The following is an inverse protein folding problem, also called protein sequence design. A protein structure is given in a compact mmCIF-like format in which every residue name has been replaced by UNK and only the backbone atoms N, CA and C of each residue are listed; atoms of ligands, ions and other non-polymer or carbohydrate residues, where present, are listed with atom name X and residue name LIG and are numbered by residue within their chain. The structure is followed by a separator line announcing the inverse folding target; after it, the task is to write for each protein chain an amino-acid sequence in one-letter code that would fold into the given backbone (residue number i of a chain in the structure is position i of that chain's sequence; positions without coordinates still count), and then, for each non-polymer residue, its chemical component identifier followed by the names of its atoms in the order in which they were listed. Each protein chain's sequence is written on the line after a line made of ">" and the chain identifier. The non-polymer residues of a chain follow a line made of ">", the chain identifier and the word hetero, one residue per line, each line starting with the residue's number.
data_IF_254717315065
#
_entry.id   IF_254717315065
#
_cell.length_a   1.000
_cell.length_b   1.000
_cell.length_c   1.000
_cell.angle_alpha   90.00
_cell.angle_beta   90.00
_cell.angle_gamma   90.00
#
_symmetry.space_group_name_H-M   'P 1'
#
loop_
_entity.id
_entity.type
_entity.pdbx_description
1 polymer ?
#
# COMPACT_ATOMS: atom_id res chain seq x y z
N UNK A 1 -0.79 6.99 -25.22
CA UNK A 1 -0.55 7.73 -24.62
C UNK A 1 -0.56 8.87 -24.98
N UNK A 2 -0.63 9.14 -26.76
CA UNK A 2 -1.13 10.95 -26.99
C UNK A 2 -2.04 11.12 -26.63
N UNK A 3 -3.16 10.66 -26.83
CA UNK A 3 -4.83 10.79 -26.33
C UNK A 3 -4.79 11.63 -24.72
N UNK A 4 -3.81 10.41 -23.92
CA UNK A 4 -4.03 10.88 -22.63
C UNK A 4 -2.72 11.80 -22.46
N UNK A 5 -2.43 12.41 -22.98
CA UNK A 5 -1.45 13.73 -22.34
C UNK A 5 -2.16 14.76 -23.40
N UNK A 6 -2.79 14.77 -24.30
CA UNK A 6 -3.17 16.06 -25.00
C UNK A 6 -4.84 16.28 -24.63
N UNK A 7 -5.38 15.39 -24.18
CA UNK A 7 -6.70 15.23 -23.17
C UNK A 7 -6.62 15.93 -22.03
N UNK A 8 -5.33 15.42 -21.18
CA UNK A 8 -4.84 16.28 -20.33
C UNK A 8 -4.01 17.27 -19.68
N UNK A 9 -3.57 17.44 -20.77
CA UNK A 9 -2.26 18.56 -20.68
C UNK A 9 -2.42 19.72 -19.62
N UNK A 10 -3.25 20.14 -20.05
CA UNK A 10 -3.54 21.53 -18.71
C UNK A 10 -4.31 21.33 -17.74
N UNK A 11 -3.89 20.13 -16.94
CA UNK A 11 -4.70 19.43 -15.25
C UNK A 11 -3.31 19.84 -14.58
N UNK A 12 -3.57 20.73 -14.07
CA UNK A 12 -2.36 21.05 -13.01
C UNK A 12 -2.28 19.82 -11.70
N UNK A 13 -2.75 18.90 -11.45
CA UNK A 13 -2.97 18.12 -10.51
C UNK A 13 -1.90 17.01 -11.46
N UNK A 14 -1.99 16.89 -12.54
CA UNK A 14 -1.10 15.67 -12.82
C UNK A 14 0.42 16.33 -12.66
N UNK A 15 1.14 15.12 -11.70
CA UNK A 15 2.77 15.74 -11.83
C UNK A 15 3.60 14.84 -12.66
N UNK A 16 2.83 13.62 -12.80
CA UNK A 16 4.08 12.57 -14.01
C UNK A 16 2.96 12.12 -14.87
N UNK A 17 3.38 11.36 -15.86
CA UNK A 17 2.84 10.53 -16.77
C UNK A 17 3.39 8.66 -16.75
N UNK A 18 2.57 8.09 -16.16
CA UNK A 18 2.52 7.02 -16.45
C UNK A 18 2.49 6.21 -17.45
N UNK A 19 3.76 5.35 -17.62
CA UNK A 19 3.81 4.74 -19.32
C UNK A 19 3.68 3.05 -18.69
N UNK A 20 3.71 2.48 -17.68
CA UNK A 20 3.20 0.89 -18.16
C UNK A 20 2.93 0.58 -16.59
N UNK A 21 3.00 -0.35 -15.94
CA UNK A 21 2.30 -1.53 -15.09
C UNK A 21 2.57 -2.64 -14.98
N UNK A 22 3.65 -2.94 -14.56
CA UNK A 22 3.81 -4.70 -14.09
C UNK A 22 3.90 -5.88 -16.10
N UNK A 23 4.97 -4.38 -16.79
CA UNK A 23 5.46 -5.62 -17.79
C UNK A 23 6.23 -6.56 -17.61
N UNK A 24 6.11 -7.83 -18.76
CA UNK A 24 6.98 -8.74 -18.32
C UNK A 24 7.61 -9.06 -19.55
N UNK A 25 8.76 -9.21 -20.00
CA UNK A 25 9.65 -9.79 -21.27
C UNK A 25 8.86 -11.06 -21.35
N UNK A 26 8.70 -11.79 -20.59
CA UNK A 26 7.83 -13.23 -20.98
C UNK A 26 6.76 -13.19 -22.29
N UNK A 27 5.83 -11.74 -21.98
CA UNK A 27 4.25 -11.25 -22.20
C UNK A 27 4.32 -10.43 -23.10
N UNK A 28 5.11 -9.61 -23.40
CA UNK A 28 5.53 -8.82 -24.52
C UNK A 28 7.26 -8.95 -25.71
N UNK A 29 6.71 -9.05 -26.78
CA UNK A 29 8.02 -8.98 -27.35
C UNK A 29 8.97 -7.42 -27.01
N UNK A 30 9.83 -7.46 -26.80
CA UNK A 30 10.68 -6.11 -26.64
C UNK A 30 10.05 -5.25 -25.71
N UNK A 31 9.95 -5.23 -24.38
CA UNK A 31 9.17 -4.47 -24.09
C UNK A 31 9.88 -3.21 -23.60
N UNK A 32 11.40 -3.30 -23.33
CA UNK A 32 12.50 -2.43 -23.47
C UNK A 32 12.29 -0.65 -24.17
N UNK A 33 11.66 -1.50 -25.73
CA UNK A 33 11.87 -0.99 -26.72
C UNK A 33 10.36 0.21 -26.75
N UNK A 34 9.49 -0.79 -26.21
CA UNK A 34 8.02 0.02 -25.87
C UNK A 34 8.07 0.77 -24.75
N UNK A 35 8.90 0.86 -23.98
CA UNK A 35 9.34 1.95 -22.95
C UNK A 35 9.81 3.06 -23.30
N UNK A 36 10.91 2.78 -24.15
CA UNK A 36 11.32 3.84 -24.33
C UNK A 36 11.03 4.61 -25.62
N UNK A 37 10.30 3.93 -26.42
CA UNK A 37 9.51 4.83 -27.43
C UNK A 37 7.93 5.51 -26.56
N UNK A 38 7.82 5.30 -25.42
CA UNK A 38 6.65 5.89 -25.28
C UNK A 38 7.41 7.08 -24.08
N UNK A 39 8.53 6.80 -23.69
CA UNK A 39 9.12 8.25 -23.08
C UNK A 39 9.36 8.98 -24.39
N UNK A 40 10.40 8.64 -25.19
CA UNK A 40 10.37 10.08 -26.21
C UNK A 40 8.76 10.05 -26.56
N UNK A 41 8.23 9.79 -26.81
CA UNK A 41 6.98 10.30 -26.83
C UNK A 41 5.93 11.18 -26.26
N UNK A 42 6.28 10.82 -24.64
CA UNK A 42 5.67 11.39 -23.64
C UNK A 42 6.48 12.72 -23.05
N UNK A 43 8.03 13.06 -23.47
CA UNK A 43 8.53 14.06 -23.49
C UNK A 43 8.44 14.52 -24.82
N UNK A 44 8.54 14.68 -25.84
CA UNK A 44 8.10 15.08 -26.80
C UNK A 44 6.82 15.88 -26.74
N UNK A 45 5.30 15.08 -26.61
CA UNK A 45 4.35 15.89 -26.13
C UNK A 45 4.28 17.24 -25.11
N UNK A 46 5.10 16.66 -23.98
CA UNK A 46 4.91 17.07 -22.69
C UNK A 46 6.92 17.11 -21.76
N UNK A 47 7.35 18.58 -22.33
CA UNK A 47 8.39 18.02 -21.48
C UNK A 47 8.61 18.87 -19.78
N UNK A 48 7.55 19.69 -19.85
CA UNK A 48 7.38 19.83 -18.44
C UNK A 48 7.43 18.97 -17.11
N UNK A 49 6.40 17.57 -17.77
CA UNK A 49 6.35 16.47 -16.68
C UNK A 49 7.11 15.22 -16.64
N UNK A 50 7.84 14.84 -15.80
CA UNK A 50 8.65 13.20 -15.64
C UNK A 50 7.73 12.58 -16.15
N UNK A 51 8.32 11.54 -16.36
CA UNK A 51 7.62 10.37 -17.00
C UNK A 51 7.86 9.05 -15.47
N UNK A 52 7.09 8.48 -15.50
CA UNK A 52 6.90 7.20 -14.51
C UNK A 52 6.84 5.76 -14.97
N UNK A 53 7.22 4.90 -14.66
CA UNK A 53 6.67 2.93 -14.38
C UNK A 53 6.79 2.87 -13.37
N UNK A 54 5.68 1.50 -13.64
CA UNK A 54 5.32 0.82 -12.44
C UNK A 54 5.54 -0.57 -12.48
N UNK A 55 7.00 -1.10 -11.64
CA UNK A 55 7.78 -2.04 -12.10
C UNK A 55 7.26 -3.37 -11.25
N UNK A 56 7.21 -4.82 -11.16
CA UNK A 56 7.58 -5.90 -10.42
C UNK A 56 8.97 -7.10 -10.76
N UNK A 57 9.41 -5.92 -11.78
CA UNK A 57 10.61 -6.80 -12.42
C UNK A 57 11.84 -6.15 -11.95
N UNK A 58 13.02 -6.86 -11.92
CA UNK A 58 14.69 -6.04 -12.32
C UNK A 58 14.75 -6.21 -13.17
N UNK A 59 14.25 -5.59 -14.63
CA UNK A 59 14.63 -5.25 -15.71
C UNK A 59 15.31 -4.03 -16.60
N UNK A 60 16.27 -4.03 -17.37
CA UNK A 60 16.91 -3.15 -17.74
C UNK A 60 15.95 -1.84 -18.45
N UNK A 61 14.45 -2.11 -18.62
CA UNK A 61 12.84 -0.90 -18.99
C UNK A 61 12.89 -0.64 -17.73
N UNK A 62 13.21 -0.95 -16.60
CA UNK A 62 13.13 0.34 -15.25
C UNK A 62 13.87 1.53 -15.33
N UNK A 63 15.10 1.45 -15.98
CA UNK A 63 15.80 3.03 -16.55
C UNK A 63 15.59 3.97 -17.67
N UNK A 64 14.14 3.34 -18.19
CA UNK A 64 13.72 4.17 -19.60
C UNK A 64 13.03 5.66 -18.89
N UNK A 65 12.08 5.53 -17.81
CA UNK A 65 11.08 6.11 -17.19
C UNK A 65 12.27 7.41 -16.10
N UNK A 66 11.66 9.00 -15.68
CA UNK A 66 12.52 9.75 -15.14
C UNK A 66 12.15 9.30 -13.93
N UNK A 67 10.96 8.40 -13.45
CA UNK A 67 10.87 7.79 -11.70
C UNK A 67 10.90 6.50 -12.37
N UNK A 68 10.88 5.71 -11.63
CA UNK A 68 10.35 4.88 -11.15
C UNK A 68 9.92 3.97 -9.75
N UNK A 69 8.79 3.36 -9.98
CA UNK A 69 8.59 2.84 -8.61
C UNK A 69 7.81 1.45 -8.88
N UNK A 70 8.15 0.72 -7.87
CA UNK A 70 8.19 -0.58 -7.88
C UNK A 70 6.50 -1.62 -6.95
N UNK A 71 5.97 -2.28 -7.57
CA UNK A 71 5.21 -3.00 -7.03
C UNK A 71 6.20 -3.60 -6.06
N UNK A 72 5.49 -3.78 -4.52
CA UNK A 72 6.32 -4.95 -3.68
C UNK A 72 5.61 -5.74 -2.64
N UNK A 73 5.40 -6.73 -2.39
CA UNK A 73 4.15 -6.95 -1.45
C UNK A 73 4.49 -8.08 -0.58
N UNK A 74 6.03 -7.45 -0.12
CA UNK A 74 6.72 -8.23 0.97
C UNK A 74 5.64 -8.68 2.29
N UNK A 75 5.68 -10.46 2.78
CA UNK A 75 4.80 -10.23 3.49
C UNK A 75 3.65 -10.94 3.27
N UNK A 76 2.82 -10.57 2.06
CA UNK A 76 1.93 -11.02 1.55
C UNK A 76 1.54 -12.28 0.53
N UNK A 77 2.64 -11.70 -0.70
CA UNK A 77 2.60 -13.00 -1.99
C UNK A 77 3.18 -13.92 -1.59
N UNK A 78 4.53 -13.56 -0.53
CA UNK A 78 5.61 -14.76 -0.07
C UNK A 78 6.33 -14.09 0.30
N UNK A 79 7.72 -13.86 1.06
CA UNK A 79 9.05 -13.32 1.57
C UNK A 79 8.10 -12.78 2.85
N UNK A 80 9.30 -12.45 3.63
CA UNK A 80 9.55 -11.98 5.10
C UNK A 80 8.73 -10.48 5.14
N UNK A 81 8.07 -10.11 6.17
CA UNK A 81 7.71 -9.01 6.07
C UNK A 81 8.39 -7.37 6.16
N UNK A 82 10.02 -8.40 6.93
CA UNK A 82 10.85 -7.76 6.77
C UNK A 82 11.98 -7.15 5.70
N UNK A 83 11.72 -8.24 4.31
CA UNK A 83 12.12 -8.11 3.59
C UNK A 83 12.13 -6.71 2.78
N UNK A 84 10.97 -6.08 2.98
CA UNK A 84 10.77 -4.58 2.33
C UNK A 84 11.74 -3.76 2.61
N UNK A 85 12.62 -3.34 3.84
CA UNK A 85 13.53 -2.64 3.45
C UNK A 85 14.91 -2.82 2.81
N UNK A 86 15.09 -4.11 3.54
CA UNK A 86 16.08 -4.77 2.82
C UNK A 86 16.28 -5.33 1.07
N UNK A 87 15.30 -5.03 0.56
CA UNK A 87 14.90 -5.29 -0.83
C UNK A 87 15.29 -3.39 -1.30
N UNK A 88 14.45 -2.65 -0.42
CA UNK A 88 14.60 -1.23 -1.01
C UNK A 88 16.41 -0.48 -0.97
N UNK A 89 16.60 -0.85 0.00
CA UNK A 89 18.47 -0.40 0.59
C UNK A 89 19.60 -1.09 -0.38
N UNK A 90 19.15 -2.30 -1.14
CA UNK A 90 19.68 -3.08 -2.20
C UNK A 90 19.62 -2.43 -3.44
N UNK A 91 18.53 -2.01 -3.71
CA UNK A 91 18.07 -1.62 -4.69
C UNK A 91 18.58 -0.13 -5.16
N UNK A 92 18.23 0.44 -3.86
CA UNK A 92 18.96 2.08 -4.25
C UNK A 92 20.59 1.80 -4.25
N UNK A 93 20.92 1.06 -3.64
CA UNK A 93 22.29 0.83 -3.44
C UNK A 93 23.41 0.53 -5.03
N UNK A 94 22.33 -0.37 -5.32
CA UNK A 94 22.77 -0.97 -6.74
C UNK A 94 22.73 0.30 -7.58
N UNK A 95 21.61 1.06 -7.80
CA UNK A 95 20.68 1.97 -8.91
C UNK A 95 20.90 2.88 -7.84
N UNK A 96 22.09 3.89 -7.47
CA UNK A 96 21.79 5.25 -6.50
C UNK A 96 21.34 6.31 -7.46
N UNK A 97 21.32 6.65 -9.10
CA UNK A 97 21.12 7.28 -10.42
C UNK A 97 19.48 7.32 -9.81
N UNK A 98 19.07 6.04 -9.51
CA UNK A 98 17.35 6.03 -9.99
C UNK A 98 16.47 6.74 -8.44
N UNK A 99 15.70 8.11 -9.51
CA UNK A 99 14.23 8.28 -8.36
C UNK A 99 13.73 7.49 -8.30
N UNK A 100 13.80 6.25 -7.12
CA UNK A 100 12.98 5.15 -6.83
C UNK A 100 11.61 5.45 -5.81
N UNK A 101 10.76 4.76 -5.86
CA UNK A 101 9.59 4.45 -5.30
C UNK A 101 8.94 3.71 -4.98
N UNK A 102 7.79 3.12 -4.23
CA UNK A 102 6.73 2.09 -4.35
C UNK A 102 5.70 2.37 -4.64
N UNK A 103 5.20 1.88 -5.36
CA UNK A 103 4.01 2.32 -6.17
C UNK A 103 2.84 1.38 -6.30
N UNK A 104 3.11 0.02 -5.12
CA UNK A 104 1.71 -0.91 -5.03
C UNK A 104 2.70 -1.92 -3.41
N UNK A 105 2.05 -1.79 -2.76
CA UNK A 105 1.76 -2.51 -1.48
C UNK A 105 1.05 -2.74 -0.53
N UNK A 106 0.31 -3.79 -0.39
CA UNK A 106 -1.06 -3.85 0.29
C UNK A 106 -1.35 -5.41 0.34
N UNK A 107 -2.18 -5.85 1.36
CA UNK A 107 -2.90 -6.97 2.08
C UNK A 107 -4.16 -7.28 1.83
N UNK A 108 -4.91 -8.55 1.22
CA UNK A 108 -6.33 -8.57 1.32
C UNK A 108 -7.12 -8.64 2.54
N UNK A 109 -8.23 -8.30 2.90
CA UNK A 109 -8.63 -8.13 4.37
C UNK A 109 -10.48 -7.87 3.56
N UNK A 110 -10.97 -8.97 5.05
CA UNK A 110 -12.70 -8.90 4.51
C UNK A 110 -13.22 -8.37 6.18
N UNK A 111 -13.63 -7.35 6.30
CA UNK A 111 -14.30 -7.13 7.65
C UNK A 111 -15.35 -7.64 8.85
N UNK A 112 -15.32 -8.83 7.88
CA UNK A 112 -16.40 -10.30 8.43
C UNK A 112 -15.06 -10.98 8.84
N UNK A 113 -13.67 -11.30 8.67
CA UNK A 113 -12.94 -12.32 8.62
C UNK A 113 -12.07 -11.71 9.50
N UNK A 114 -11.81 -12.51 10.88
CA UNK A 114 -10.84 -11.66 12.08
C UNK A 114 -10.40 -13.00 12.41
N UNK A 115 -8.87 -13.06 12.78
CA UNK A 115 -8.25 -14.12 13.71
C UNK A 115 -8.11 -13.81 15.17
N UNK A 116 -8.03 -14.31 16.21
CA UNK A 116 -7.78 -14.28 17.55
C UNK A 116 -6.34 -14.41 18.00
N UNK A 117 -5.65 -15.29 16.67
CA UNK A 117 -4.15 -15.36 16.69
C UNK A 117 -3.82 -15.19 15.61
N UNK A 118 -2.92 -14.21 15.45
CA UNK A 118 -2.65 -13.52 14.02
C UNK A 118 -1.73 -14.44 13.61
N UNK A 119 -2.45 -15.26 12.23
CA UNK A 119 -1.10 -16.08 11.58
C UNK A 119 -1.31 -15.87 9.82
N UNK A 120 -0.27 -15.40 9.36
CA UNK A 120 -0.17 -15.11 7.89
C UNK A 120 -1.35 -15.74 7.18
N UNK A 121 -2.10 -15.50 6.41
CA UNK A 121 -3.18 -15.81 5.55
C UNK A 121 -2.50 -16.67 4.57
N UNK A 122 -3.07 -17.68 3.43
CA UNK A 122 -3.11 -17.91 2.20
C UNK A 122 -3.59 -16.82 0.99
N UNK A 123 -2.61 -16.05 0.54
CA UNK A 123 -3.36 -14.65 -0.26
C UNK A 123 -4.23 -15.28 -1.27
N UNK A 124 -3.98 -16.45 -2.18
CA UNK A 124 -4.88 -17.34 -2.87
C UNK A 124 -6.36 -17.89 -2.38
N UNK A 125 -6.18 -17.74 -1.08
CA UNK A 125 -7.10 -18.19 -0.41
C UNK A 125 -8.50 -17.20 -0.18
N UNK A 126 -9.69 -18.51 0.70
CA UNK A 126 -10.81 -16.81 0.70
C UNK A 126 -10.80 -16.73 2.14
N UNK A 127 -9.67 -16.73 3.24
CA UNK A 127 -9.35 -15.96 4.28
C UNK A 127 -8.55 -15.32 4.47
N UNK A 128 -9.08 -14.09 4.57
CA UNK A 128 -8.17 -12.60 4.48
C UNK A 128 -8.64 -12.00 6.25
N UNK A 129 -8.18 -11.90 6.93
CA UNK A 129 -8.61 -11.22 8.15
C UNK A 129 -8.00 -9.89 8.54
N UNK A 130 -8.83 -9.34 8.22
CA UNK A 130 -8.92 -7.63 8.62
C UNK A 130 -7.68 -7.30 9.53
N UNK A 131 -7.31 -7.90 10.57
CA UNK A 131 -6.28 -7.94 11.74
C UNK A 131 -4.81 -8.56 10.79
N UNK A 132 -4.39 -9.38 10.27
CA UNK A 132 -3.39 -9.07 9.22
C UNK A 132 -3.31 -8.29 8.10
N UNK A 133 -4.38 -7.56 7.28
CA UNK A 133 -4.31 -6.27 6.67
C UNK A 133 -3.28 -4.96 7.47
N UNK A 134 -3.92 -5.05 9.02
CA UNK A 134 -3.55 -3.68 9.72
C UNK A 134 -2.61 -4.16 10.26
N UNK A 135 -1.81 -4.93 10.70
CA UNK A 135 -0.44 -5.98 10.69
C UNK A 135 0.59 -5.31 9.88
N UNK A 136 0.40 -5.75 8.60
CA UNK A 136 0.96 -5.60 6.93
C UNK A 136 1.45 -4.26 6.81
N UNK A 137 0.21 -3.75 7.08
CA UNK A 137 0.70 -2.04 6.84
C UNK A 137 1.35 -1.31 7.82
N UNK A 138 0.93 -1.75 8.87
CA UNK A 138 2.06 -0.91 10.56
C UNK A 138 3.82 -2.01 9.83
N UNK A 139 3.85 -2.57 9.82
CA UNK A 139 5.24 -3.27 9.69
C UNK A 139 5.84 -2.46 8.60
N UNK A 140 4.99 -2.70 7.13
CA UNK A 140 5.67 -2.21 6.03
C UNK A 140 5.76 -0.95 6.08
N UNK A 141 4.97 0.29 6.58
CA UNK A 141 5.28 1.19 7.02
C UNK A 141 6.19 1.64 7.78
N UNK A 142 6.17 1.16 9.07
CA UNK A 142 7.63 1.33 9.51
C UNK A 142 9.23 1.27 8.76
N UNK A 143 9.07 0.49 8.09
CA UNK A 143 10.29 0.53 6.94
C UNK A 143 10.53 1.36 5.63
N UNK A 144 9.25 1.81 4.88
CA UNK A 144 8.97 2.66 4.30
C UNK A 144 9.78 4.17 4.97
N UNK A 145 8.97 4.38 5.83
CA UNK A 145 8.85 5.90 6.44
C UNK A 145 10.25 6.44 6.66
N UNK A 146 11.21 5.44 6.95
CA UNK A 146 12.47 5.51 7.10
C UNK A 146 13.70 6.15 6.24
N UNK A 147 12.87 5.88 4.92
CA UNK A 147 13.60 5.89 3.47
C UNK A 147 13.32 7.16 2.71
N UNK A 148 13.70 8.70 3.17
CA UNK A 148 13.68 10.00 2.66
C UNK A 148 14.14 9.91 1.07
N UNK A 149 15.00 8.99 0.80
CA UNK A 149 14.83 8.79 -0.89
C UNK A 149 14.14 8.17 -1.59
N UNK A 150 12.88 7.86 -0.92
CA UNK A 150 11.99 7.12 -2.11
C UNK A 150 10.94 8.42 -1.89
N UNK A 151 11.07 8.99 -3.85
CA UNK A 151 9.95 9.23 -3.63
C UNK A 151 8.22 9.44 -4.11
N UNK A 152 7.65 8.57 -3.56
CA UNK A 152 6.35 7.74 -3.17
C UNK A 152 6.45 6.57 -2.52
N UNK A 153 5.45 6.42 -1.94
CA UNK A 153 4.91 5.43 -0.90
C UNK A 153 3.25 5.11 -1.42
N UNK A 154 2.87 4.38 -1.61
CA UNK A 154 1.73 4.66 -2.46
C UNK A 154 1.04 3.24 -2.31
N UNK A 155 -0.10 2.61 -1.40
CA UNK A 155 -1.16 2.18 -1.10
C UNK A 155 -1.98 0.92 -1.90
N UNK A 156 -1.66 -0.14 -2.37
CA UNK A 156 -2.53 -0.73 -2.96
C UNK A 156 -3.31 -1.47 -2.23
N UNK A 157 -4.61 -0.69 -1.93
CA UNK A 157 -5.38 0.47 -2.80
C UNK A 157 -6.55 0.86 -2.07
N UNK A 158 -6.76 2.24 -1.69
CA UNK A 158 -7.69 3.22 -1.46
C UNK A 158 -9.01 2.12 -1.23
N UNK A 159 -9.98 1.61 -2.29
CA UNK A 159 -10.86 0.97 -2.09
C UNK A 159 -11.05 -0.29 -2.59
N UNK A 160 -11.93 -0.91 -2.01
CA UNK A 160 -12.30 -2.59 -3.09
C UNK A 160 -12.70 -2.27 -3.86
N UNK A 161 -12.07 -3.25 -4.95
CA UNK A 161 -13.12 -2.75 -6.33
C UNK A 161 -13.05 -4.18 -7.42
N UNK A 162 -13.75 -3.83 -8.32
CA UNK A 162 -14.49 -5.08 -9.14
C UNK A 162 -13.07 -5.95 -9.94
N UNK A 163 -12.79 -7.12 -9.69
CA UNK A 163 -11.45 -7.65 -10.58
C UNK A 163 -12.19 -9.15 -11.19
N UNK A 164 -12.78 -9.29 -12.23
CA UNK A 164 -13.57 -9.95 -12.59
C UNK A 164 -12.83 -11.48 -12.29
N UNK A 165 -11.37 -11.34 -12.55
CA UNK A 165 -10.63 -13.00 -12.71
C UNK A 165 -9.96 -13.19 -11.48
N UNK A 166 -10.30 -12.31 -10.07
CA UNK A 166 -9.76 -12.68 -9.02
C UNK A 166 -11.01 -13.96 -8.67
N UNK A 167 -10.05 -14.98 -8.00
CA UNK A 167 -10.85 -15.65 -7.33
C UNK A 167 -10.58 -15.92 -5.58
N UNK A 168 -9.98 -15.19 -5.01
CA UNK A 168 -9.36 -15.19 -3.85
C UNK A 168 -10.19 -14.03 -3.38
N UNK A 169 -10.09 -13.97 -1.85
CA UNK A 169 -10.38 -13.36 -0.93
C UNK A 169 -12.53 -13.40 -0.34
N UNK A 170 -13.06 -12.71 0.28
CA UNK A 170 -14.33 -13.44 0.75
C UNK A 170 -15.29 -13.52 -0.50
N UNK A 171 -15.06 -12.60 -1.21
CA UNK A 171 -16.04 -12.35 -2.42
C UNK A 171 -15.16 -11.97 -4.11
N UNK A 172 -15.60 -13.47 -4.49
CA UNK A 172 -14.71 -13.69 -6.13
C UNK A 172 -15.42 -12.80 -7.56
N UNK A 173 -13.90 -12.46 -8.02
CA UNK A 173 -14.74 -11.20 -8.80
C UNK A 173 -14.52 -9.75 -8.06
N UNK A 174 -13.34 -10.01 -6.55
CA UNK A 174 -13.35 -8.52 -6.32
C UNK A 174 -11.74 -8.43 -5.60
N UNK A 175 -11.36 -7.36 -5.78
CA UNK A 175 -9.50 -7.23 -5.49
C UNK A 175 -10.24 -6.05 -3.64
N UNK A 176 -9.85 -7.36 -2.31
CA UNK A 176 -10.45 -6.73 -1.32
C UNK A 176 -8.75 -6.31 -0.64
N UNK A 177 -7.96 -5.85 -1.35
CA UNK A 177 -6.59 -5.00 -0.86
C UNK A 177 -7.36 -3.42 0.00
N UNK A 178 -8.30 -3.30 -0.56
CA UNK A 178 -9.14 -1.45 -0.21
C UNK A 178 -8.62 -1.39 0.83
N UNK A 179 -8.68 0.41 1.51
CA UNK A 179 -7.87 0.66 2.97
C UNK A 179 -9.93 0.76 3.29
N UNK A 180 -11.02 0.51 2.48
CA UNK A 180 -12.22 1.23 2.39
C UNK A 180 -13.18 0.11 1.72
N UNK A 181 -14.25 -0.81 2.32
CA UNK A 181 -14.57 -1.49 1.60
C UNK A 181 -15.43 -1.04 -0.26
N UNK A 182 -15.78 -2.42 -0.40
CA UNK A 182 -16.24 -2.08 -1.90
C UNK A 182 -17.77 -0.89 -2.21
N UNK A 183 -18.27 -0.84 -1.17
CA UNK A 183 -19.58 0.14 -1.10
C UNK A 183 -19.26 1.21 -0.16
N UNK A 184 -18.01 1.83 -0.25
CA UNK A 184 -17.22 3.20 0.77
C UNK A 184 -18.02 3.23 1.65
N UNK A 185 -18.64 2.59 3.00
CA UNK A 185 -19.42 2.16 3.75
C UNK A 185 -18.56 1.96 4.70
N UNK A 186 -17.55 1.33 4.90
CA UNK A 186 -16.25 0.53 6.05
C UNK A 186 -15.19 0.83 5.93
N UNK A 187 -14.76 2.02 6.84
CA UNK A 187 -13.30 2.27 6.46
C UNK A 187 -12.68 1.19 7.62
N UNK A 188 -11.98 0.32 7.03
CA UNK A 188 -10.86 -0.95 7.79
C UNK A 188 -10.28 -0.15 8.65
N UNK A 189 -9.61 -1.03 9.46
CA UNK A 189 -8.47 -0.48 10.83
C UNK A 189 -7.40 -0.18 9.92
N UNK A 190 -6.93 -0.65 9.01
CA UNK A 190 -5.26 -0.15 8.35
C UNK A 190 -5.57 1.20 7.32
N UNK A 191 -6.99 1.83 6.99
CA UNK A 191 -7.41 2.99 7.02
C UNK A 191 -7.27 4.09 8.14
N UNK A 192 -7.56 3.52 9.13
CA UNK A 192 -7.38 4.85 10.45
C UNK A 192 -5.97 4.82 11.05
N UNK A 193 -4.91 3.77 10.45
CA UNK A 193 -3.45 4.10 10.60
C UNK A 193 -2.72 4.73 9.82
N UNK A 194 -3.39 4.86 8.69
CA UNK A 194 -2.56 5.67 7.61
C UNK A 194 -3.17 7.23 7.99
N UNK A 195 -4.60 7.43 8.53
CA UNK A 195 -5.39 8.69 9.31
C UNK A 195 -4.17 9.20 10.42
N UNK A 196 -3.55 8.57 11.00
CA UNK A 196 -3.12 9.14 12.04
C UNK A 196 -1.93 9.26 11.55
N UNK A 197 -0.66 8.88 10.84
CA UNK A 197 0.03 9.06 9.95
C UNK A 197 0.60 10.10 9.32
N UNK A 198 -0.77 10.47 8.51
CA UNK A 198 -0.85 11.73 7.43
C UNK A 198 -1.40 12.84 7.38
N UNK A 199 -2.62 13.03 8.31
CA UNK A 199 -3.49 13.87 9.01
C UNK A 199 -2.94 14.21 10.01
N UNK A 200 -2.17 15.81 10.01
CA UNK A 200 -1.83 16.12 11.68
C UNK A 200 -3.43 16.88 11.46
N UNK A 201 -4.29 17.23 11.17
CA UNK A 201 -5.11 18.58 11.77
C UNK A 201 -6.42 17.89 12.44
N UNK A 202 -7.23 16.70 11.89
CA UNK A 202 -8.42 16.18 12.20
C UNK A 202 -7.67 15.20 13.63
N UNK A 203 -7.69 15.49 14.23
CA UNK A 203 -7.40 14.41 15.80
C UNK A 203 -8.49 13.61 16.49
N UNK A 204 -8.31 12.57 16.40
CA UNK A 204 -8.67 11.37 16.60
C UNK A 204 -8.16 9.92 17.80
N UNK A 205 -9.16 9.27 17.70
CA UNK A 205 -8.60 8.33 18.53
C UNK A 205 -9.52 7.01 18.32
N UNK A 206 -8.65 5.77 17.65
CA UNK A 206 -9.58 4.80 17.51
C UNK A 206 -9.18 3.37 17.76
N UNK A 207 -10.11 2.63 18.48
CA UNK A 207 -9.77 0.88 18.70
C UNK A 207 -9.55 0.28 17.65
N UNK A 208 -8.36 -0.52 17.48
CA UNK A 208 -8.45 -1.56 16.10
C UNK A 208 -9.11 -2.61 16.68
N UNK A 209 -9.19 -3.88 15.96
CA UNK A 209 -9.84 -5.32 16.13
C UNK A 209 -11.35 -4.89 16.80
N UNK A 210 -12.16 -4.29 17.21
CA UNK A 210 -13.27 -3.92 17.14
C UNK A 210 -14.45 -4.82 16.91
N UNK A 211 -14.07 -5.37 15.53
CA UNK A 211 -15.17 -6.46 14.54
C UNK A 211 -14.39 -7.91 15.25
N UNK A 212 -13.52 -8.09 15.76
CA UNK A 212 -13.37 -9.33 16.73
C UNK A 212 -14.24 -9.73 17.63
N UNK A 213 -15.58 -10.29 17.52
CA UNK A 213 -16.44 -10.57 18.57
C UNK A 213 -16.13 -11.20 19.40
N UNK A 214 -16.10 -12.55 18.51
CA UNK A 214 -15.93 -13.68 19.49
C UNK A 214 -14.23 -14.23 19.78
N UNK A 215 -13.60 -13.92 20.58
CA UNK A 215 -13.01 -14.26 21.40
C UNK A 215 -12.49 -15.27 22.18
N UNK A 216 -11.66 -16.43 21.85
CA UNK A 216 -11.25 -17.35 22.75
C UNK A 216 -10.07 -17.30 23.78
N UNK A 217 -9.69 -16.12 23.87
CA UNK A 217 -8.26 -15.95 24.69
C UNK A 217 -8.86 -14.91 25.50
N UNK A 218 -8.49 -15.20 27.25
CA UNK A 218 -8.68 -15.04 28.24
C UNK A 218 -8.08 -13.53 28.58
N UNK A 219 -7.16 -12.98 27.93
CA UNK A 219 -6.78 -11.49 27.55
C UNK A 219 -6.94 -11.24 26.19
N UNK A 220 -6.69 -9.87 26.11
CA UNK A 220 -6.98 -9.23 24.80
C UNK A 220 -5.77 -8.09 24.76
N UNK A 221 -5.03 -8.48 23.44
CA UNK A 221 -4.28 -6.92 23.07
C UNK A 221 -4.96 -6.56 22.21
N UNK A 222 -4.71 -5.10 22.68
CA UNK A 222 -5.83 -3.93 22.14
C UNK A 222 -4.72 -2.66 21.93
N UNK A 223 -5.33 -2.83 20.42
CA UNK A 223 -4.23 -1.71 19.44
C UNK A 223 -5.34 -0.71 19.31
N UNK A 224 -4.29 0.68 20.12
CA UNK A 224 -5.14 1.77 19.92
C UNK A 224 -4.06 3.11 19.07
N UNK A 225 -5.38 3.55 17.99
CA UNK A 225 -4.16 4.27 16.74
C UNK A 225 -4.96 5.96 16.86
N UNK A 226 -4.47 6.56 17.23
CA UNK A 226 -4.22 8.21 17.25
C UNK A 226 -3.20 9.28 16.68
N UNK A 227 -3.64 9.88 16.30
CA UNK A 227 -2.84 10.70 16.02
C UNK A 227 -2.86 12.42 17.12
N UNK A 228 -3.02 11.51 18.00
CA UNK A 228 -3.08 12.77 19.42
C UNK A 228 -1.91 12.25 20.56
N UNK A 229 -1.33 12.96 21.71
CA UNK A 229 -0.06 12.72 22.32
C UNK A 229 -0.64 11.97 23.46
N UNK A 230 -1.66 11.51 23.85
CA UNK A 230 -1.99 10.43 24.94
C UNK A 230 -3.23 10.53 24.28
N UNK A 231 -3.54 8.87 24.82
CA UNK A 231 -5.41 7.80 24.77
C UNK A 231 -5.37 7.60 26.12
N UNK A 232 -6.76 7.84 26.70
CA UNK A 232 -6.71 7.22 27.79
C UNK A 232 -7.78 6.26 27.57
N UNK A 233 -7.87 5.38 28.38
CA UNK A 233 -8.93 3.77 28.40
C UNK A 233 -9.82 4.05 29.65
N UNK A 234 -10.73 3.62 29.10
CA UNK A 234 -11.94 3.69 30.41
C UNK A 234 -12.72 2.10 29.87
N UNK A 235 -13.12 1.79 31.34
CA UNK A 235 -13.39 0.17 31.02
C UNK A 235 -14.80 0.29 32.21
N UNK A 236 -16.32 0.36 31.39
CA UNK A 236 -17.37 0.09 32.10
C UNK A 236 -17.27 1.60 32.74
N UNK A 237 -16.72 2.64 32.57
CA UNK A 237 -17.07 3.82 32.48
C UNK A 237 -15.79 4.62 33.74
N UNK A 238 -15.48 3.73 34.35
CA UNK A 238 -14.23 3.52 35.14
C UNK A 238 -12.51 4.05 34.45
N UNK A 239 -12.00 5.14 34.64
CA UNK A 239 -10.39 5.08 34.16
C UNK A 239 -9.42 4.04 34.25
N UNK A 240 -8.95 3.75 33.66
CA UNK A 240 -8.27 1.95 33.95
C UNK A 240 -6.75 2.70 33.48
N UNK A 241 -6.52 3.00 32.54
CA UNK A 241 -4.98 3.37 32.15
C UNK A 241 -4.67 4.80 31.18
N UNK A 242 -3.78 5.48 30.69
CA UNK A 242 -3.94 6.33 30.05
C UNK A 242 -2.49 5.61 29.29
N UNK A 243 -1.98 5.56 28.10
CA UNK A 243 -1.10 5.38 27.19
C UNK A 243 -0.79 6.40 26.00
N UNK A 244 0.68 6.40 26.09
CA UNK A 244 1.32 7.70 24.68
C UNK A 244 1.33 6.54 24.07
N UNK A 245 1.85 7.57 23.08
CA UNK A 245 1.61 7.04 21.89
C UNK A 245 3.72 5.72 21.72
N UNK A 246 2.83 4.52 21.53
CA UNK A 246 4.69 4.21 21.41
C UNK A 246 5.04 5.02 19.76
N UNK A 247 6.28 5.56 20.41
CA UNK A 247 7.09 5.98 19.12
C UNK A 247 7.17 4.65 18.06
N UNK A 248 6.48 4.78 16.99
CA UNK A 248 7.18 4.20 15.66
C UNK A 248 8.39 4.26 15.44
N UNK A 249 9.09 3.70 16.05
CA UNK A 249 10.60 3.61 15.68
C UNK A 249 11.18 2.45 15.10
#
# INVERSE_FOLDING_TARGET
>A
MKELILQNYNHPCILFWGLFNEINSGWLDRPSRMAAELHALARQLDPSRPTMGASNQDDDFNGFTDLIAFNKYFGWYGDNMDDMGRWIDREHAAHPERKMGISEYGAGACVFQQEDSLRHPEPWGQWHPENWQTYYHVENWKQLQEREFLWCNFIWCMFDFSAAGRREGSIMGRNDKGLVTYDRKIKKDAFYFYKANWNQEDKFVYIAGKRLVNRTRKTVDMQVISNSGAAKLYINGKAYRTAKPATVN
#
